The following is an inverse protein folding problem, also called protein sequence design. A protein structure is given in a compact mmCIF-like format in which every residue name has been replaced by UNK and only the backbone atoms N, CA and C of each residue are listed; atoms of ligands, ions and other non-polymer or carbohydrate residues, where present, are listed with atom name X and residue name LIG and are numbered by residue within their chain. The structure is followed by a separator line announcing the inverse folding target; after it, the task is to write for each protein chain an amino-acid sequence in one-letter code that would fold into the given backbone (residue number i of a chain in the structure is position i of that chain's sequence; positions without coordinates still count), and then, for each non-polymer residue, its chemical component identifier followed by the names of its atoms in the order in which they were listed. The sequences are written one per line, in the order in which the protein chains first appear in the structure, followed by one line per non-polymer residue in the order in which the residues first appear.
data_IF_643709953604
#
_entry.id   IF_643709953604
#
_cell.length_a   1.000
_cell.length_b   1.000
_cell.length_c   1.000
_cell.angle_alpha   90.00
_cell.angle_beta   90.00
_cell.angle_gamma   90.00
#
_symmetry.space_group_name_H-M   'P 1'
#
loop_
_entity.id
_entity.type
_entity.pdbx_description
1 polymer ?
#
# COMPACT_ATOMS: atom_id res chain seq x y z
N UNK A 1 -13.71 -13.13 18.25
CA UNK A 1 -13.67 -12.88 17.97
C UNK A 1 -12.99 -12.26 17.14
N UNK A 2 -13.61 -12.91 17.59
CA UNK A 2 -13.04 -11.59 16.87
C UNK A 2 -13.04 -10.90 16.76
N UNK A 3 -12.61 -11.53 16.37
CA UNK A 3 -12.59 -10.71 16.39
C UNK A 3 -12.07 -9.90 15.56
N UNK A 4 -12.51 -9.59 16.05
CA UNK A 4 -11.95 -8.81 15.25
C UNK A 4 -11.90 -8.68 15.27
N UNK A 5 -11.85 -8.66 15.15
CA UNK A 5 -11.10 -8.29 14.36
C UNK A 5 -10.80 -7.60 13.71
N UNK A 6 -10.52 -7.62 14.21
CA UNK A 6 -10.44 -6.66 13.81
C UNK A 6 -10.12 -6.32 11.94
N UNK A 7 -11.26 -5.73 11.45
CA UNK A 7 -10.75 -5.45 10.02
C UNK A 7 -10.25 -4.25 9.82
N UNK A 8 -9.46 -4.39 9.27
CA UNK A 8 -8.77 -3.58 8.99
C UNK A 8 -8.73 -2.55 7.57
N UNK A 9 -9.20 -1.13 7.59
CA UNK A 9 -9.33 -0.42 6.61
C UNK A 9 -8.01 -0.47 6.29
N UNK A 10 -8.43 -0.22 4.39
CA UNK A 10 -7.80 -0.60 3.54
C UNK A 10 -6.16 0.63 4.40
N UNK A 11 -4.74 0.94 3.76
CA UNK A 11 -3.90 1.20 4.12
C UNK A 11 -3.71 2.29 2.52
N UNK A 12 -3.10 3.03 2.35
CA UNK A 12 -2.82 3.69 1.52
C UNK A 12 -1.18 4.77 2.18
N UNK A 13 -0.38 4.44 0.63
CA UNK A 13 0.80 4.93 1.11
C UNK A 13 1.20 6.11 -0.27
N UNK A 14 1.82 7.00 -0.37
CA UNK A 14 2.54 7.62 -1.43
C UNK A 14 3.74 7.36 -1.70
N UNK A 15 3.58 7.07 -3.43
CA UNK A 15 5.70 7.08 -3.76
C UNK A 15 6.01 8.33 -3.99
N UNK A 16 7.17 8.07 -3.12
CA UNK A 16 8.18 9.20 -3.33
C UNK A 16 9.01 8.98 -4.43
N UNK A 17 9.26 7.59 -4.68
CA UNK A 17 10.64 7.77 -5.64
C UNK A 17 10.22 6.34 -6.09
N UNK A 18 10.55 5.94 -7.21
CA UNK A 18 10.35 4.69 -8.38
C UNK A 18 12.00 3.88 -8.67
N UNK A 19 13.18 4.68 -8.35
CA UNK A 19 14.39 3.88 -8.78
C UNK A 19 14.36 2.29 -8.59
N UNK A 20 14.57 1.78 -9.34
CA UNK A 20 14.71 0.49 -10.36
C UNK A 20 13.12 -0.08 -10.37
N UNK A 21 12.19 0.20 -9.88
CA UNK A 21 10.79 -0.29 -10.09
C UNK A 21 10.19 0.87 -11.26
N UNK A 22 10.64 1.33 -12.38
CA UNK A 22 9.98 2.48 -13.18
C UNK A 22 9.00 1.76 -13.65
N UNK A 23 8.67 0.39 -14.22
CA UNK A 23 7.86 -0.37 -14.26
C UNK A 23 6.58 -0.48 -13.65
N UNK A 24 6.42 -0.22 -12.48
CA UNK A 24 6.03 -0.85 -11.50
C UNK A 24 4.84 0.54 -10.80
N UNK A 25 5.59 1.38 -10.83
CA UNK A 25 5.35 2.50 -9.72
C UNK A 25 5.82 3.90 -10.55
N UNK A 26 4.88 4.99 -9.99
CA UNK A 26 4.88 6.22 -10.23
C UNK A 26 5.10 7.02 -9.43
N UNK A 27 6.37 7.80 -9.16
CA UNK A 27 6.54 9.04 -8.32
C UNK A 27 4.96 9.94 -7.79
N UNK A 28 4.93 10.22 -6.63
CA UNK A 28 3.64 11.30 -6.54
C UNK A 28 2.63 10.78 -6.49
N UNK A 29 2.08 8.88 -6.69
CA UNK A 29 1.05 8.48 -7.14
C UNK A 29 0.98 7.80 -5.51
N UNK A 30 -0.68 8.06 -4.86
CA UNK A 30 -1.13 7.02 -3.96
C UNK A 30 -1.33 5.51 -4.91
N UNK A 31 -1.16 4.39 -3.53
CA UNK A 31 -1.09 3.22 -3.86
C UNK A 31 -1.77 2.61 -2.62
N UNK A 32 -2.10 1.55 -2.91
CA UNK A 32 -3.06 0.98 -1.54
C UNK A 32 -1.92 -0.46 -1.05
N UNK A 33 -2.19 -0.59 0.30
CA UNK A 33 -0.90 -2.21 0.59
C UNK A 33 -1.56 -2.75 1.09
N UNK A 34 -1.34 -3.72 1.34
CA UNK A 34 -2.01 -5.18 1.55
C UNK A 34 -1.28 -5.18 3.53
N UNK A 35 -2.10 -5.38 3.94
CA UNK A 35 -1.19 -6.00 5.54
C UNK A 35 -0.63 -7.25 5.44
N UNK A 36 0.75 -7.05 5.49
CA UNK A 36 1.87 -8.03 5.67
C UNK A 36 2.77 -8.09 6.56
N UNK A 37 3.08 -8.89 7.65
CA UNK A 37 3.52 -8.47 9.18
C UNK A 37 4.78 -8.79 8.70
N UNK A 38 5.34 -9.80 7.93
CA UNK A 38 6.15 -10.52 7.87
C UNK A 38 7.24 -9.69 7.29
N UNK A 39 6.53 -9.37 6.43
CA UNK A 39 7.01 -8.13 4.94
C UNK A 39 7.56 -6.62 5.58
N UNK A 40 6.89 -6.36 6.43
CA UNK A 40 7.07 -5.14 6.99
C UNK A 40 8.29 -5.18 8.16
N UNK A 41 8.31 -6.16 8.67
CA UNK A 41 9.32 -6.89 9.47
C UNK A 41 10.93 -6.88 8.92
N UNK A 42 10.67 -6.62 7.67
CA UNK A 42 12.06 -6.80 6.78
C UNK A 42 11.85 -5.27 6.00
N UNK A 43 11.08 -4.39 6.67
CA UNK A 43 11.17 -3.23 5.62
C UNK A 43 10.46 -3.08 4.58
N UNK A 44 9.96 -3.92 4.11
CA UNK A 44 9.08 -3.93 2.67
C UNK A 44 7.55 -3.54 2.82
N UNK A 45 6.70 -3.42 1.66
CA UNK A 45 5.37 -3.31 2.10
C UNK A 45 5.18 -4.13 0.98
N UNK A 46 3.72 -4.75 1.29
CA UNK A 46 3.21 -5.28 -0.22
C UNK A 46 2.13 -4.59 -0.85
N UNK A 47 2.38 -3.60 -1.88
CA UNK A 47 1.55 -2.67 -2.30
C UNK A 47 1.04 -2.96 -4.19
N UNK A 48 0.19 -3.23 -3.90
CA UNK A 48 -0.26 -2.84 -5.08
C UNK A 48 -0.41 -2.31 -6.44
N UNK A 49 0.25 -2.31 -7.29
CA UNK A 49 1.24 -1.47 -8.19
C UNK A 49 0.57 -1.27 -9.58
N UNK A 50 1.16 -0.51 -10.52
CA UNK A 50 0.03 -0.17 -11.50
C UNK A 50 -0.42 -1.20 -12.47
N UNK A 51 0.07 -2.59 -12.23
CA UNK A 51 -0.39 -3.45 -12.73
C UNK A 51 -1.46 -3.85 -12.19
N UNK A 52 -1.64 -3.67 -11.01
CA UNK A 52 -3.43 -4.25 -10.00
C UNK A 52 -3.18 -5.59 -9.31
N UNK A 53 -1.77 -5.90 -9.51
CA UNK A 53 -1.44 -6.75 -8.92
C UNK A 53 -0.38 -6.72 -7.85
N UNK A 54 -0.81 -7.20 -6.20
CA UNK A 54 0.69 -6.87 -4.93
C UNK A 54 1.46 -7.73 -5.31
N UNK A 55 2.93 -6.84 -5.02
CA UNK A 55 4.30 -6.94 -5.07
C UNK A 55 4.74 -6.74 -3.83
N UNK A 56 5.69 -7.12 -3.09
CA UNK A 56 6.87 -6.35 -2.11
C UNK A 56 7.95 -5.67 -2.63
N UNK A 57 7.49 -4.39 -2.07
CA UNK A 57 8.87 -3.48 -2.30
C UNK A 57 9.10 -2.60 -1.20
N UNK A 58 10.59 -2.09 -1.40
CA UNK A 58 11.25 -1.38 -0.30
C UNK A 58 10.34 -0.20 0.85
N UNK A 59 10.06 -0.30 1.67
CA UNK A 59 9.29 0.38 2.52
C UNK A 59 9.59 2.04 2.31
N UNK A 60 11.00 2.40 1.89
CA UNK A 60 11.98 3.48 1.67
C UNK A 60 11.17 4.21 0.56
N UNK A 61 10.65 3.85 -0.01
CA UNK A 61 9.74 4.16 -1.35
C UNK A 61 8.88 4.92 -1.46
N UNK A 62 8.29 4.76 -0.10
CA UNK A 62 6.61 4.99 0.36
C UNK A 62 6.54 5.85 1.70
N UNK A 63 5.54 6.75 1.93
CA UNK A 63 5.23 7.36 3.13
C UNK A 63 3.79 6.95 2.88
N UNK A 64 3.35 7.03 4.35
CA UNK A 64 1.92 6.07 4.65
C UNK A 64 1.35 7.72 5.04
N UNK A 65 0.20 8.17 4.36
CA UNK A 65 -0.68 8.83 4.08
C UNK A 65 -2.33 8.89 4.84
N UNK A 66 -2.59 9.59 5.59
CA UNK A 66 -4.09 9.49 5.69
C UNK A 66 -4.95 10.36 4.65
N UNK A 67 -5.81 9.39 4.46
CA UNK A 67 -7.47 10.53 3.55
C UNK A 67 -8.39 9.91 4.18
N UNK A 68 -9.15 11.01 3.64
CA UNK A 68 -10.14 11.10 4.42
C UNK A 68 -11.41 9.68 3.86
N UNK A 69 -12.38 9.37 4.59
CA UNK A 69 -13.17 7.90 4.60
C UNK A 69 -13.94 8.21 3.36
N UNK A 70 -14.29 8.90 2.45
CA UNK A 70 -14.77 9.12 1.20
C UNK A 70 -13.64 8.46 0.30
N UNK A 71 -12.92 9.32 0.68
CA UNK A 71 -11.59 9.14 -0.56
C UNK A 71 -11.38 7.49 -0.52
N UNK A 72 -11.17 6.90 0.40
CA UNK A 72 -10.96 5.65 1.04
C UNK A 72 -11.54 4.72 0.02
N UNK A 73 -12.87 4.91 0.44
CA UNK A 73 -13.94 4.23 0.15
C UNK A 73 -14.07 4.28 -1.76
N UNK A 74 -13.40 5.11 -2.23
CA UNK A 74 -13.42 5.33 -3.77
C UNK A 74 -12.41 4.92 -4.76
N UNK A 75 -11.04 4.63 -3.49
CA UNK A 75 -9.62 4.31 -3.95
C UNK A 75 -9.53 2.89 -3.57
N UNK A 76 -10.37 2.21 -2.73
CA UNK A 76 -9.91 0.99 -2.15
C UNK A 76 -10.40 -0.19 -3.44
N UNK A 77 -9.15 -0.92 -3.70
CA UNK A 77 -9.44 -2.14 -4.58
C UNK A 77 -9.61 -3.38 -4.07
N UNK A 78 -10.61 -3.97 -4.09
CA UNK A 78 -10.60 -5.51 -3.70
C UNK A 78 -9.39 -5.85 -3.85
N UNK A 79 -9.41 -6.86 -2.50
CA UNK A 79 -8.52 -7.93 -2.16
C UNK A 79 -8.70 -9.15 -2.67
#
# INVERSE_FOLDING_TARGET
KMTMITKTSPQFVVCLRNNGYEASLEPRKIYQTLSDKEAESHKMLRVIDESGEDYLFPASLFSPISLPQTLVKELALSA
#
